data_IF_438001616792
#
_entry.id   IF_438001616792
#
_cell.length_a   1.000
_cell.length_b   1.000
_cell.length_c   1.000
_cell.angle_alpha   90.00
_cell.angle_beta   90.00
_cell.angle_gamma   90.00
#
_symmetry.space_group_name_H-M   'P 1'
#
loop_
_entity.id
_entity.type
_entity.pdbx_description
1 polymer ?
#
# COMPACT_ATOMS: atom_id res chain seq x y z
N UNK A 1 -20.56 6.55 16.47
CA UNK A 1 -18.98 7.64 17.38
C UNK A 1 -19.43 9.30 17.01
N UNK A 2 -19.65 9.78 18.21
CA UNK A 2 -19.91 11.42 17.90
C UNK A 2 -18.71 12.25 17.81
N UNK A 3 -18.74 13.56 17.11
CA UNK A 3 -17.72 13.61 16.51
C UNK A 3 -16.89 14.06 17.40
N UNK A 4 -16.93 14.41 18.86
CA UNK A 4 -15.78 14.41 20.00
C UNK A 4 -15.07 13.85 20.33
N UNK A 5 -15.71 12.31 19.78
CA UNK A 5 -14.65 11.23 20.24
C UNK A 5 -13.34 10.61 19.19
N UNK A 6 -13.52 11.13 18.18
CA UNK A 6 -12.69 11.32 17.51
C UNK A 6 -11.38 12.40 17.79
N UNK A 7 -11.91 13.45 18.12
CA UNK A 7 -10.47 14.45 18.98
C UNK A 7 -9.70 14.06 19.88
N UNK A 8 -10.80 13.03 21.20
CA UNK A 8 -10.42 12.67 22.23
C UNK A 8 -9.06 11.43 21.98
N UNK A 9 -9.60 10.22 20.72
CA UNK A 9 -8.63 9.23 20.10
C UNK A 9 -7.62 9.74 19.61
N UNK A 10 -7.87 10.99 19.24
CA UNK A 10 -6.18 11.75 18.39
C UNK A 10 -5.40 12.41 19.26
N UNK A 11 -5.83 13.03 20.54
CA UNK A 11 -5.25 13.42 21.53
C UNK A 11 -4.59 12.77 22.32
N UNK A 12 -5.44 11.52 22.77
CA UNK A 12 -4.57 10.37 23.27
C UNK A 12 -3.87 10.14 22.77
N UNK A 13 -3.63 9.56 21.65
CA UNK A 13 -2.39 8.00 20.59
C UNK A 13 -1.74 8.92 19.63
N UNK A 14 -2.30 10.66 19.35
CA UNK A 14 -1.38 11.62 18.85
C UNK A 14 0.06 11.67 19.63
N UNK A 15 0.99 12.84 19.10
CA UNK A 15 1.90 13.58 19.57
C UNK A 15 1.84 14.58 20.76
N UNK A 16 0.70 15.15 20.13
CA UNK A 16 0.43 16.30 20.92
C UNK A 16 0.17 16.01 22.22
N UNK A 17 1.42 16.76 23.44
CA UNK A 17 1.07 16.26 24.46
C UNK A 17 0.44 16.99 25.85
N UNK A 18 0.39 18.43 24.73
CA UNK A 18 -0.32 19.94 25.30
C UNK A 18 -1.59 20.03 25.16
N UNK A 19 -2.53 18.69 24.72
CA UNK A 19 -3.88 18.79 24.85
C UNK A 19 -4.47 19.61 26.22
N UNK A 20 -5.45 20.45 26.02
CA UNK A 20 -6.12 21.02 26.92
C UNK A 20 -6.79 19.43 28.05
N UNK A 21 -6.79 19.28 28.88
CA UNK A 21 -6.81 17.94 29.30
C UNK A 21 -8.62 18.27 29.44
N UNK A 22 -9.27 19.50 29.74
CA UNK A 22 -10.40 19.80 30.10
C UNK A 22 -11.07 19.42 28.62
N UNK A 23 -10.95 19.13 27.95
CA UNK A 23 -11.49 18.97 26.40
C UNK A 23 -11.64 17.21 26.23
N UNK A 24 -11.06 16.61 26.97
CA UNK A 24 -10.48 14.98 27.17
C UNK A 24 -11.91 14.67 28.11
N UNK A 25 -12.83 13.70 27.00
CA UNK A 25 -13.82 12.76 27.90
C UNK A 25 -13.30 11.62 27.91
N UNK A 26 -13.36 10.92 28.98
CA UNK A 26 -13.13 9.44 29.03
C UNK A 26 -14.51 8.63 30.01
N UNK A 27 -14.23 7.86 29.62
CA UNK A 27 -15.44 6.52 30.36
C UNK A 27 -14.82 6.45 31.51
N UNK A 28 -15.49 6.87 32.61
CA UNK A 28 -14.75 5.89 33.70
C UNK A 28 -15.80 4.72 34.47
N UNK A 29 -16.75 4.17 33.25
CA UNK A 29 -17.64 3.44 33.73
C UNK A 29 -16.27 2.21 33.66
N UNK A 30 -16.20 0.66 34.37
CA UNK A 30 -15.87 -0.29 34.05
C UNK A 30 -16.51 -0.94 32.63
N UNK A 31 -15.70 -1.91 31.75
CA UNK A 31 -16.69 -2.49 30.67
C UNK A 31 -17.27 -4.01 31.07
N UNK A 32 -17.11 -4.44 32.54
CA UNK A 32 -17.19 -5.75 33.04
C UNK A 32 -16.33 -5.57 34.42
N UNK A 33 -16.94 -6.53 35.48
CA UNK A 33 -16.33 -6.53 36.74
C UNK A 33 -14.48 -6.94 36.76
N UNK A 34 -14.14 -6.03 37.60
CA UNK A 34 -12.70 -6.06 37.82
C UNK A 34 -11.64 -5.57 36.23
N UNK A 35 -12.74 -4.95 35.16
CA UNK A 35 -12.01 -4.38 34.30
C UNK A 35 -11.08 -2.54 34.89
N UNK A 36 -10.04 -2.76 34.53
CA UNK A 36 -9.53 -0.88 34.84
C UNK A 36 -10.27 0.23 34.12
N UNK A 37 -10.93 0.99 34.86
CA UNK A 37 -11.40 2.44 34.14
C UNK A 37 -10.07 2.86 33.38
N UNK A 38 -10.99 3.92 32.22
CA UNK A 38 -10.58 4.85 31.51
C UNK A 38 -10.10 5.47 32.37
N UNK A 39 -8.75 6.21 32.07
CA UNK A 39 -7.87 7.67 32.56
C UNK A 39 -7.66 8.37 31.43
N UNK A 40 -7.86 9.56 31.23
CA UNK A 40 -6.79 10.54 30.92
C UNK A 40 -5.88 10.17 30.14
N UNK A 41 -5.26 10.53 28.97
CA UNK A 41 -4.13 10.35 28.65
C UNK A 41 -3.65 10.94 27.40
N UNK A 42 -2.75 11.86 27.23
CA UNK A 42 -2.32 12.76 26.12
C UNK A 42 -0.85 12.47 25.62
N UNK A 43 -0.96 12.58 24.58
CA UNK A 43 0.57 13.04 23.55
C UNK A 43 1.09 11.66 23.91
N UNK A 44 0.38 10.05 23.69
CA UNK A 44 1.11 8.44 23.58
C UNK A 44 2.37 8.38 22.55
N UNK A 45 2.05 9.14 21.33
CA UNK A 45 2.88 8.97 19.94
C UNK A 45 2.86 7.73 19.16
N UNK A 46 1.54 7.01 19.55
CA UNK A 46 1.19 5.40 18.86
C UNK A 46 0.68 5.77 17.73
N UNK A 47 -0.17 6.96 17.16
CA UNK A 47 -1.08 7.34 16.05
C UNK A 47 -0.33 8.49 15.12
N UNK A 48 0.05 7.94 13.94
CA UNK A 48 0.87 8.96 12.84
C UNK A 48 -0.67 8.94 11.75
N UNK A 49 -1.45 8.06 11.31
CA UNK A 49 -2.23 8.33 10.44
C UNK A 49 -3.79 7.86 10.77
N UNK A 50 -4.61 8.62 10.74
CA UNK A 50 -6.03 8.35 10.64
C UNK A 50 -7.09 7.86 9.48
N UNK A 51 -7.92 7.17 9.03
CA UNK A 51 -8.40 7.03 7.44
C UNK A 51 -9.90 7.48 8.59
N UNK A 52 -10.85 8.46 7.67
CA UNK A 52 -12.10 8.41 7.53
C UNK A 52 -12.76 8.06 7.23
N UNK A 53 -13.47 6.77 7.48
CA UNK A 53 -14.25 5.79 6.97
C UNK A 53 -13.58 4.47 6.42
N UNK A 54 -14.61 4.07 5.44
CA UNK A 54 -14.05 2.98 4.29
C UNK A 54 -15.25 2.79 3.51
N UNK A 55 -14.83 3.08 2.19
CA UNK A 55 -15.71 2.81 0.64
C UNK A 55 -16.31 2.97 0.89
N UNK A 56 -16.69 4.47 1.49
CA UNK A 56 -18.24 5.38 1.76
C UNK A 56 -19.02 5.78 0.21
N UNK A 57 -18.42 5.67 -0.81
CA UNK A 57 -18.97 5.46 -2.37
C UNK A 57 -19.00 4.26 -2.86
N UNK A 58 -19.18 3.11 -2.09
CA UNK A 58 -20.09 2.03 -2.50
C UNK A 58 -21.07 1.52 -2.83
N UNK A 59 -21.49 2.00 -4.43
CA UNK A 59 -22.79 1.54 -4.68
C UNK A 59 -23.41 0.63 -4.56
N UNK A 60 -22.72 -0.59 -3.93
CA UNK A 60 -23.58 -1.72 -3.99
C UNK A 60 -24.35 -2.14 -2.13
N UNK A 61 -24.29 -1.08 -1.31
CA UNK A 61 -25.22 -1.35 -0.43
C UNK A 61 -26.59 0.17 -0.25
N UNK A 62 -26.16 0.27 -1.58
CA UNK A 62 -27.81 1.25 -1.26
C UNK A 62 -27.63 2.67 -0.57
N UNK A 63 -28.45 3.69 -0.13
CA UNK A 63 -28.59 4.93 0.51
C UNK A 63 -27.97 4.85 1.80
N UNK A 64 -28.03 3.66 2.23
CA UNK A 64 -27.69 3.17 3.86
C UNK A 64 -25.59 3.21 3.92
N UNK A 65 -25.34 2.56 2.45
CA UNK A 65 -23.74 2.32 2.61
C UNK A 65 -22.91 3.26 1.76
N UNK A 66 -24.23 4.36 1.52
CA UNK A 66 -23.80 5.50 0.08
C UNK A 66 -23.25 6.66 0.46
N UNK A 67 -22.35 7.41 0.45
CA UNK A 67 -21.91 8.70 0.20
C UNK A 67 -21.41 9.34 -0.87
N UNK A 68 -22.21 10.44 -1.35
CA UNK A 68 -21.94 10.85 -2.79
C UNK A 68 -20.44 11.87 -2.18
N UNK A 69 -19.73 12.37 -3.10
CA UNK A 69 -18.59 13.09 -2.96
C UNK A 69 -18.50 14.36 -1.34
N UNK A 70 -19.79 14.76 -1.66
CA UNK A 70 -20.18 16.23 -1.26
C UNK A 70 -20.34 16.06 0.29
N UNK A 71 -21.17 14.96 0.58
CA UNK A 71 -21.87 14.51 1.87
C UNK A 71 -20.02 14.04 2.77
N UNK A 72 -19.35 13.15 1.83
CA UNK A 72 -18.39 12.85 2.32
C UNK A 72 -17.36 13.97 2.66
N UNK A 73 -16.92 14.81 1.58
CA UNK A 73 -16.38 15.76 2.08
C UNK A 73 -16.60 16.57 3.38
N UNK A 74 -18.08 16.88 3.27
CA UNK A 74 -18.58 17.56 4.88
C UNK A 74 -18.31 17.14 5.77
N UNK A 75 -18.33 15.37 5.57
CA UNK A 75 -17.95 14.77 7.41
C UNK A 75 -16.74 14.72 7.42
N UNK A 76 -15.69 14.83 6.61
CA UNK A 76 -14.13 14.96 5.86
C UNK A 76 -13.86 16.00 6.90
N UNK A 77 -14.33 17.25 6.22
CA UNK A 77 -13.76 18.65 6.65
C UNK A 77 -13.87 18.80 8.31
N UNK A 78 -15.12 18.31 8.50
CA UNK A 78 -15.48 18.53 10.33
C UNK A 78 -14.49 17.09 11.03
N UNK A 79 -13.95 16.45 10.38
CA UNK A 79 -13.01 14.87 11.04
C UNK A 79 -11.44 15.88 11.13
N UNK A 80 -11.13 16.82 10.01
CA UNK A 80 -10.04 17.32 9.81
C UNK A 80 -9.88 18.06 10.48
N UNK A 81 -10.54 19.45 10.61
CA UNK A 81 -10.12 20.57 11.71
C UNK A 81 -11.10 21.17 12.45
N UNK A 82 -12.37 20.58 12.20
CA UNK A 82 -13.78 20.64 13.06
C UNK A 82 -14.24 21.74 11.99
N UNK A 83 -13.77 21.94 10.41
CA UNK A 83 -14.27 22.63 9.59
C UNK A 83 -13.47 24.26 9.64
N UNK A 84 -12.24 24.13 9.64
CA UNK A 84 -11.98 25.34 10.34
C UNK A 84 -12.13 25.92 11.43
N UNK A 85 -12.01 25.03 12.44
CA UNK A 85 -12.52 25.52 13.99
C UNK A 85 -13.93 25.36 14.31
N UNK A 86 -14.89 25.95 13.01
CA UNK A 86 -16.24 26.18 13.16
C UNK A 86 -16.74 25.19 14.17
N UNK A 87 -16.73 24.55 14.36
CA UNK A 87 -17.47 23.46 15.03
C UNK A 87 -16.57 23.36 16.61
N UNK A 88 -15.87 23.82 17.18
CA UNK A 88 -15.29 24.09 18.15
C UNK A 88 -13.79 23.50 18.19
N UNK A 89 -12.64 23.79 19.34
CA UNK A 89 -11.81 23.39 19.88
C UNK A 89 -11.42 21.68 20.24
N UNK A 90 -12.78 21.07 20.59
CA UNK A 90 -12.78 19.70 20.87
C UNK A 90 -13.22 18.86 19.60
N UNK A 91 -13.00 19.33 18.34
CA UNK A 91 -13.29 18.56 17.38
C UNK A 91 -12.39 18.53 16.24
N UNK A 92 -12.41 17.19 15.62
CA UNK A 92 -11.14 17.50 14.17
C UNK A 92 -9.68 16.92 14.89
N UNK A 93 -8.77 16.44 13.36
CA UNK A 93 -7.52 15.52 14.01
C UNK A 93 -6.46 16.81 14.61
N UNK A 94 -6.39 17.86 13.38
CA UNK A 94 -5.79 18.37 13.26
C UNK A 94 -5.88 19.65 14.78
N UNK A 95 -6.89 19.83 15.44
CA UNK A 95 -7.06 20.39 16.59
C UNK A 95 -6.23 19.61 17.62
N UNK A 96 -6.47 18.54 17.44
CA UNK A 96 -5.86 17.14 18.66
C UNK A 96 -4.07 17.33 18.24
N UNK A 97 -3.93 17.16 16.84
CA UNK A 97 -2.52 17.01 16.88
C UNK A 97 -2.29 17.43 15.49
N UNK A 98 -1.46 18.57 14.93
CA UNK A 98 -1.38 19.02 13.98
C UNK A 98 -0.75 18.19 12.90
N UNK A 99 0.39 17.22 13.13
CA UNK A 99 1.37 16.36 13.17
C UNK A 99 0.41 14.98 12.62
N UNK A 100 -0.35 14.85 13.03
CA UNK A 100 -1.24 13.25 12.52
C UNK A 100 -1.58 13.30 10.93
N UNK A 101 -1.31 12.63 10.38
CA UNK A 101 -2.19 12.79 9.15
C UNK A 101 -3.56 11.69 8.79
N UNK A 102 -4.57 12.64 8.20
CA UNK A 102 -5.58 12.58 7.58
C UNK A 102 -5.97 11.49 6.22
N UNK A 103 -6.41 10.69 6.52
CA UNK A 103 -6.37 9.85 4.54
C UNK A 103 -8.12 9.25 4.72
N UNK A 104 -8.21 9.80 3.71
CA UNK A 104 -9.58 9.90 2.99
C UNK A 104 -9.67 8.28 3.11
N UNK A 105 -10.98 8.17 3.28
CA UNK A 105 -11.27 6.74 3.17
C UNK A 105 -11.39 5.68 1.90
N UNK A 106 -10.49 4.63 1.60
CA UNK A 106 -10.37 3.82 0.65
C UNK A 106 -11.64 3.73 0.13
N UNK A 107 -11.59 4.13 -1.43
CA UNK A 107 -12.35 4.33 -2.24
C UNK A 107 -12.30 3.08 -2.92
N UNK A 108 -14.34 2.80 -3.00
CA UNK A 108 -14.32 1.36 -3.69
C UNK A 108 -14.22 1.84 -5.60
N UNK A 109 -14.17 3.03 -5.81
CA UNK A 109 -14.40 3.83 -7.20
C UNK A 109 -12.79 3.45 -7.73
N UNK A 110 -12.46 3.01 -9.00
CA UNK A 110 -11.06 3.09 -9.58
C UNK A 110 -11.15 4.25 -10.00
N UNK A 111 -11.65 5.16 -9.97
CA UNK A 111 -11.99 6.79 -10.79
C UNK A 111 -11.58 7.86 -9.91
N UNK A 112 -10.08 8.61 -9.98
CA UNK A 112 -10.43 9.85 -9.35
C UNK A 112 -11.46 11.24 -9.19
N UNK A 113 -12.31 11.13 -10.34
CA UNK A 113 -13.42 11.84 -10.46
C UNK A 113 -14.54 12.16 -9.33
N UNK A 114 -14.47 11.01 -7.74
CA UNK A 114 -14.76 11.38 -6.99
C UNK A 114 -14.13 12.15 -5.98
N UNK A 115 -12.65 12.14 -5.88
CA UNK A 115 -12.16 13.39 -5.40
C UNK A 115 -11.99 14.54 -5.89
N UNK A 116 -12.38 14.72 -7.46
CA UNK A 116 -12.35 16.07 -7.92
C UNK A 116 -13.96 16.65 -7.58
N UNK A 117 -14.88 16.05 -7.24
CA UNK A 117 -15.97 16.16 -6.77
C UNK A 117 -15.49 16.87 -5.33
N UNK A 118 -15.12 16.11 -4.38
CA UNK A 118 -14.27 16.42 -3.15
C UNK A 118 -13.52 17.92 -2.97
N UNK A 119 -12.59 17.62 -3.96
CA UNK A 119 -11.74 18.81 -4.33
C UNK A 119 -12.47 20.51 -4.32
N UNK A 120 -13.31 20.42 -5.46
CA UNK A 120 -14.18 21.38 -6.00
C UNK A 120 -15.04 21.41 -4.63
N UNK A 121 -16.09 20.86 -3.54
CA UNK A 121 -16.82 21.38 -2.46
C UNK A 121 -15.65 22.05 -1.62
N UNK A 122 -14.35 21.37 -1.56
CA UNK A 122 -13.60 22.58 -0.68
C UNK A 122 -13.08 23.41 -0.92
N UNK A 123 -13.14 24.20 -2.30
CA UNK A 123 -13.07 24.52 -2.86
C UNK A 123 -13.92 26.01 -2.76
N UNK A 124 -15.38 25.48 -2.85
CA UNK A 124 -16.53 26.51 -2.67
C UNK A 124 -16.83 26.80 -1.06
N UNK A 125 -16.45 25.74 0.10
CA UNK A 125 -16.65 25.74 1.39
C UNK A 125 -15.57 25.73 2.28
N UNK A 126 -14.73 25.61 1.94
CA UNK A 126 -13.41 26.03 2.76
C UNK A 126 -12.23 27.16 1.79
N UNK A 127 -12.47 27.45 0.79
CA UNK A 127 -11.80 28.94 0.09
C UNK A 127 -10.22 27.99 0.00
N UNK A 128 -9.35 29.08 -0.13
CA UNK A 128 -7.93 29.04 -0.02
C UNK A 128 -7.21 29.06 1.07
N UNK A 129 -5.97 28.64 1.22
CA UNK A 129 -5.26 28.68 1.90
C UNK A 129 -4.27 30.12 1.81
N UNK A 130 -3.14 30.75 2.88
CA UNK A 130 -2.83 32.11 1.92
C UNK A 130 -1.70 32.03 1.11
N UNK A 131 -1.43 31.04 0.63
CA UNK A 131 -0.38 30.72 -0.25
C UNK A 131 -1.03 30.22 -1.91
N UNK A 132 -2.35 30.56 -1.87
CA UNK A 132 -3.64 29.98 -3.04
C UNK A 132 -3.84 28.84 -3.32
N UNK A 133 -3.06 28.03 -2.53
CA UNK A 133 -4.10 26.42 -2.70
C UNK A 133 -4.79 26.17 -2.24
N UNK A 134 -6.07 25.52 -2.63
CA UNK A 134 -7.30 24.86 -1.96
C UNK A 134 -6.92 24.55 -0.70
N UNK A 135 -7.83 25.18 0.39
CA UNK A 135 -7.66 24.33 1.43
C UNK A 135 -8.48 23.11 1.73
N UNK A 136 -7.69 22.12 1.00
CA UNK A 136 -8.00 20.69 1.16
C UNK A 136 -8.10 20.41 2.61
N UNK A 137 -9.01 19.14 2.94
CA UNK A 137 -9.41 18.96 4.06
C UNK A 137 -8.52 17.35 4.34
N UNK A 138 -7.75 16.61 3.63
CA UNK A 138 -6.90 15.33 4.16
C UNK A 138 -5.42 15.42 3.54
N UNK A 139 -4.76 14.36 3.92
CA UNK A 139 -3.22 14.65 3.84
C UNK A 139 -2.94 14.01 2.67
N UNK A 140 -3.45 12.88 2.39
CA UNK A 140 -3.05 11.44 1.65
C UNK A 140 -4.38 11.09 0.96
N UNK A 141 -4.41 10.38 -0.28
CA UNK A 141 -5.31 9.92 -0.97
C UNK A 141 -5.29 8.36 -0.75
N UNK A 142 -6.39 7.53 -0.90
CA UNK A 142 -6.52 6.60 -0.91
C UNK A 142 -7.92 6.22 -1.76
N UNK A 143 -7.58 4.71 -1.89
CA UNK A 143 -8.15 3.78 -2.71
C UNK A 143 -8.41 2.31 -2.71
N UNK A 144 -8.96 1.65 -2.83
CA UNK A 144 -8.74 -0.12 -2.87
C UNK A 144 -8.79 -0.43 -4.63
N UNK A 145 -8.30 -1.14 -4.38
CA UNK A 145 -7.78 -2.33 -6.09
C UNK A 145 -7.38 -3.58 -5.84
N UNK A 146 -8.33 -4.14 -6.18
CA UNK A 146 -8.59 -6.02 -6.49
C UNK A 146 -7.98 -6.08 -8.01
N UNK A 147 -7.09 -6.36 -8.76
CA UNK A 147 -6.73 -6.50 -10.05
C UNK A 147 -7.64 -7.62 -10.30
N UNK A 148 -8.40 -7.55 -11.46
CA UNK A 148 -9.13 -8.07 -12.22
C UNK A 148 -9.48 -8.70 -13.51
N UNK A 149 -9.66 -10.18 -14.01
CA UNK A 149 -9.79 -10.28 -15.13
C UNK A 149 -11.01 -9.30 -15.57
N UNK A 150 -11.21 -9.21 -16.88
CA UNK A 150 -12.79 -8.35 -17.75
C UNK A 150 -13.88 -9.78 -17.68
N UNK A 151 -13.24 -10.99 -17.29
CA UNK A 151 -14.53 -11.65 -17.76
C UNK A 151 -15.70 -11.26 -16.96
N UNK A 152 -16.76 -11.35 -17.50
CA UNK A 152 -17.53 -11.33 -17.14
C UNK A 152 -18.94 -12.88 -16.29
N UNK A 153 -18.58 -14.25 -17.10
CA UNK A 153 -18.88 -14.88 -16.50
C UNK A 153 -18.52 -15.84 -15.54
N UNK A 154 -17.22 -15.35 -15.66
CA UNK A 154 -16.17 -16.89 -14.88
C UNK A 154 -14.92 -15.68 -14.34
N UNK A 155 -15.15 -14.55 -13.35
CA UNK A 155 -14.33 -13.82 -13.11
C UNK A 155 -13.42 -14.64 -12.14
N UNK A 156 -12.01 -13.76 -12.28
CA UNK A 156 -11.16 -14.24 -11.12
C UNK A 156 -10.47 -13.01 -10.67
N UNK A 157 -9.06 -13.34 -10.12
CA UNK A 157 -8.17 -11.89 -10.07
C UNK A 157 -6.99 -12.01 -10.79
N UNK A 158 -6.46 -11.17 -11.25
CA UNK A 158 -5.11 -11.11 -12.43
C UNK A 158 -4.32 -10.65 -12.14
N UNK A 159 -3.05 -11.07 -12.33
CA UNK A 159 -1.69 -9.92 -12.21
C UNK A 159 -1.99 -8.65 -12.79
N UNK A 160 -1.27 -7.91 -12.54
CA UNK A 160 -1.42 -6.36 -12.65
C UNK A 160 -1.26 -5.80 -13.31
N UNK A 161 -0.75 -6.48 -14.70
CA UNK A 161 -0.20 -5.73 -15.65
C UNK A 161 -1.22 -6.10 -16.92
N UNK A 162 -2.05 -7.41 -16.76
CA UNK A 162 -2.76 -7.73 -17.49
C UNK A 162 -4.15 -7.70 -17.30
N UNK A 163 -4.53 -6.46 -15.89
CA UNK A 163 -5.55 -5.66 -15.87
C UNK A 163 -5.65 -4.49 -15.72
N UNK A 164 -6.34 -3.21 -15.53
CA UNK A 164 -6.70 -1.97 -15.73
C UNK A 164 -5.43 -1.31 -14.18
N UNK A 165 -4.69 -1.99 -13.68
CA UNK A 165 -4.13 -1.61 -12.31
C UNK A 165 -3.35 -0.38 -12.70
N UNK A 166 -2.33 -0.86 -13.82
CA UNK A 166 -1.56 0.43 -14.31
C UNK A 166 -2.34 1.57 -14.68
N UNK A 167 -3.37 1.82 -15.55
CA UNK A 167 -3.76 2.65 -15.72
C UNK A 167 -4.59 3.48 -14.52
N UNK A 168 -4.46 2.71 -13.75
CA UNK A 168 -6.01 3.27 -12.24
C UNK A 168 -4.95 4.06 -11.48
N UNK A 169 -3.50 3.18 -11.28
CA UNK A 169 -2.75 3.84 -10.11
C UNK A 169 -2.35 5.51 -10.85
N UNK A 170 -1.86 5.50 -12.25
CA UNK A 170 -1.51 6.45 -12.96
C UNK A 170 -2.62 7.55 -13.15
N UNK A 171 -3.84 7.26 -12.87
CA UNK A 171 -4.91 8.32 -12.97
C UNK A 171 -5.32 8.85 -11.92
N UNK A 172 -4.86 7.94 -10.40
CA UNK A 172 -5.11 8.97 -8.88
C UNK A 172 -3.69 9.36 -9.05
N UNK A 173 -2.42 8.82 -9.33
CA UNK A 173 -1.19 9.77 -9.60
C UNK A 173 -0.84 11.11 -10.03
N UNK A 174 -1.42 11.19 -11.43
CA UNK A 174 -1.71 12.22 -12.39
C UNK A 174 -2.25 13.11 -11.22
N UNK A 175 -3.53 12.63 -11.16
CA UNK A 175 -5.11 13.20 -10.40
C UNK A 175 -4.20 14.42 -9.43
N UNK A 176 -3.65 13.66 -8.64
CA UNK A 176 -2.84 14.53 -7.15
C UNK A 176 -1.85 15.31 -7.68
N UNK A 177 -1.08 15.13 -8.74
CA UNK A 177 -0.27 15.97 -8.99
C UNK A 177 -1.17 17.18 -9.69
N UNK A 178 -2.00 16.80 -10.28
CA UNK A 178 -2.58 18.14 -11.04
C UNK A 178 -3.60 19.05 -9.91
N UNK A 179 -4.55 18.21 -9.11
CA UNK A 179 -5.24 18.87 -8.22
C UNK A 179 -5.18 18.98 -7.10
N UNK A 180 -3.97 18.43 -6.23
CA UNK A 180 -3.94 18.08 -4.51
C UNK A 180 -1.88 18.37 -3.92
N UNK A 181 -1.38 19.51 -5.42
CA UNK A 181 -0.09 19.27 -4.98
C UNK A 181 0.39 18.28 -4.88
N UNK A 182 0.87 17.26 -5.72
CA UNK A 182 1.02 15.83 -5.73
C UNK A 182 0.74 15.08 -4.29
N UNK A 183 0.20 15.25 -3.37
CA UNK A 183 -0.28 14.73 -2.68
C UNK A 183 -0.21 12.94 -2.09
N UNK A 184 0.09 12.13 -1.80
CA UNK A 184 0.41 11.16 -1.60
C UNK A 184 -0.71 10.38 -1.64
N UNK A 185 -0.74 9.30 -2.80
CA UNK A 185 -1.82 8.88 -2.92
C UNK A 185 -1.23 6.85 -2.96
N UNK A 186 -2.28 6.35 -2.18
CA UNK A 186 -1.74 4.98 -1.22
C UNK A 186 -2.86 3.80 -1.99
N UNK A 187 -3.02 3.09 -1.68
CA UNK A 187 -3.89 1.85 -2.14
C UNK A 187 -4.02 0.70 -0.82
N UNK A 188 -5.14 0.86 0.36
CA UNK A 188 -4.96 0.24 1.41
C UNK A 188 -5.67 -1.05 1.27
N UNK A 189 -6.08 -1.43 0.36
CA UNK A 189 -7.06 -2.98 0.04
C UNK A 189 -6.29 -3.31 -1.56
N UNK A 190 -6.06 -4.39 -1.24
CA UNK A 190 -5.29 -5.06 -2.50
C UNK A 190 -5.07 -6.71 -2.07
N UNK A 191 -5.43 -7.44 -3.06
CA UNK A 191 -4.66 -9.07 -3.22
C UNK A 191 -5.24 -9.98 -4.06
N UNK A 192 -5.06 -11.30 -3.59
CA UNK A 192 -5.82 -12.26 -4.36
C UNK A 192 -6.31 -13.67 -3.52
N UNK A 193 -7.49 -14.46 -3.54
CA UNK A 193 -7.59 -15.48 -3.04
C UNK A 193 -6.72 -16.41 -3.65
N UNK A 194 -7.00 -17.66 -2.90
CA UNK A 194 -6.36 -18.78 -3.56
C UNK A 194 -7.50 -20.15 -3.53
N UNK A 195 -8.66 -19.95 -3.16
CA UNK A 195 -9.83 -20.82 -3.12
C UNK A 195 -10.09 -20.63 -4.64
N UNK A 196 -10.51 -21.66 -5.53
CA UNK A 196 -10.52 -21.84 -6.67
C UNK A 196 -11.81 -21.42 -6.63
N UNK A 197 -12.66 -21.68 -5.84
CA UNK A 197 -14.58 -21.03 -6.05
C UNK A 197 -14.60 -19.58 -6.29
N UNK A 198 -13.42 -18.99 -5.42
CA UNK A 198 -13.56 -17.40 -5.10
C UNK A 198 -13.03 -16.55 -6.32
N UNK A 199 -14.39 -15.47 -6.93
CA UNK A 199 -13.93 -14.39 -7.95
C UNK A 199 -13.25 -13.85 -8.14
N UNK A 200 -12.21 -14.11 -6.82
CA UNK A 200 -10.74 -13.05 -6.64
C UNK A 200 -9.82 -14.24 -6.12
N UNK A 201 -9.79 -15.22 -7.07
CA UNK A 201 -8.60 -16.33 -6.73
C UNK A 201 -7.67 -15.83 -8.24
N UNK A 202 -6.44 -16.15 -7.55
CA UNK A 202 -5.33 -16.97 -7.90
C UNK A 202 -5.33 -18.08 -8.79
N UNK A 203 -4.64 -18.07 -9.87
CA UNK A 203 -4.96 -19.48 -10.94
C UNK A 203 -3.79 -20.04 -10.50
N UNK A 204 -3.86 -21.57 -11.34
CA UNK A 204 -2.24 -22.23 -11.72
C UNK A 204 -1.53 -21.62 -12.99
N UNK A 205 -0.64 -21.44 -12.90
CA UNK A 205 0.15 -21.22 -14.07
C UNK A 205 1.41 -21.99 -14.75
N UNK A 206 1.50 -22.64 -15.56
CA UNK A 206 2.08 -23.56 -16.03
C UNK A 206 2.47 -24.90 -14.61
N UNK A 207 3.66 -25.04 -14.21
CA UNK A 207 3.69 -25.86 -13.03
C UNK A 207 3.50 -25.08 -11.65
N UNK A 208 3.21 -23.88 -11.90
CA UNK A 208 3.17 -23.10 -10.86
C UNK A 208 1.24 -23.43 -10.01
N UNK A 209 1.34 -23.90 -8.61
CA UNK A 209 -0.09 -23.79 -8.04
C UNK A 209 -0.45 -22.38 -7.52
N UNK A 210 -1.26 -22.33 -7.59
CA UNK A 210 -2.44 -21.13 -7.04
C UNK A 210 -1.93 -20.14 -5.42
N UNK A 211 -1.09 -20.80 -4.95
CA UNK A 211 -0.59 -19.94 -3.73
C UNK A 211 0.97 -19.80 -4.47
N UNK A 212 1.33 -20.17 -5.29
CA UNK A 212 2.77 -19.46 -5.86
C UNK A 212 2.72 -18.46 -6.73
N UNK A 213 1.35 -18.80 -7.28
CA UNK A 213 0.55 -17.72 -8.58
C UNK A 213 0.24 -16.01 -7.11
N UNK A 214 -0.34 -16.77 -6.23
CA UNK A 214 -1.19 -15.28 -5.28
C UNK A 214 0.40 -14.65 -4.40
N UNK A 215 1.80 -15.29 -4.57
CA UNK A 215 2.82 -15.15 -4.20
C UNK A 215 3.47 -14.23 -5.26
N UNK A 216 3.66 -14.44 -6.55
CA UNK A 216 4.02 -13.53 -7.96
C UNK A 216 3.39 -12.58 -7.89
N UNK A 217 2.11 -12.60 -8.21
CA UNK A 217 0.89 -11.36 -8.34
C UNK A 217 0.93 -10.49 -7.21
N UNK A 218 1.31 -11.01 -6.13
CA UNK A 218 1.22 -10.15 -4.69
C UNK A 218 2.52 -9.46 -4.75
N UNK A 219 3.95 -10.01 -5.22
CA UNK A 219 4.99 -9.62 -5.67
C UNK A 219 5.09 -8.17 -6.40
N UNK A 220 4.42 -8.66 -7.99
CA UNK A 220 4.15 -7.91 -9.12
C UNK A 220 3.60 -6.89 -8.66
N UNK A 221 2.34 -6.72 -7.96
CA UNK A 221 1.73 -5.45 -7.30
C UNK A 221 2.58 -4.34 -6.70
N UNK A 222 3.24 -4.97 -5.93
CA UNK A 222 4.05 -4.14 -4.91
C UNK A 222 5.14 -3.51 -6.42
N UNK A 223 5.56 -4.06 -7.55
CA UNK A 223 6.91 -3.52 -8.16
C UNK A 223 5.85 -2.69 -9.18
N UNK A 224 4.62 -3.18 -9.58
CA UNK A 224 3.78 -2.37 -10.65
C UNK A 224 3.45 -0.72 -9.64
N UNK A 225 2.50 -1.05 -8.65
CA UNK A 225 2.17 0.39 -8.01
C UNK A 225 3.42 1.01 -7.56
N UNK A 226 4.54 0.78 -7.36
CA UNK A 226 6.39 1.41 -6.81
C UNK A 226 6.30 2.28 -8.41
N UNK A 227 6.36 1.78 -9.11
CA UNK A 227 6.34 2.29 -10.42
C UNK A 227 5.61 3.07 -11.10
N UNK A 228 4.19 3.05 -10.70
CA UNK A 228 3.22 4.45 -11.04
C UNK A 228 3.60 5.21 -10.10
N UNK A 229 3.97 5.23 -8.85
CA UNK A 229 4.07 6.65 -8.17
C UNK A 229 3.19 6.32 -6.60
N UNK A 230 2.36 5.41 -6.50
CA UNK A 230 2.16 4.40 -5.32
C UNK A 230 2.94 4.70 -4.28
N UNK A 231 2.20 6.02 -2.90
CA UNK A 231 3.22 6.03 -1.66
C UNK A 231 3.06 4.82 -0.88
N UNK A 232 2.34 4.08 -1.11
CA UNK A 232 1.96 2.86 0.24
C UNK A 232 0.94 1.64 -0.29
N UNK A 233 1.34 0.78 -0.15
CA UNK A 233 0.25 -0.48 -0.80
C UNK A 233 -0.20 -1.20 0.88
N UNK A 234 -1.55 -1.61 1.01
CA UNK A 234 -1.12 -2.71 1.77
C UNK A 234 -2.45 -3.61 1.15
N UNK A 235 -2.08 -4.81 1.57
CA UNK A 235 -2.73 -6.02 1.56
C UNK A 235 -3.47 -6.73 2.28
N UNK A 236 -4.78 -6.49 1.71
CA UNK A 236 -5.87 -7.32 2.15
C UNK A 236 -6.02 -8.81 1.83
N UNK A 237 -5.71 -9.62 3.47
CA UNK A 237 -5.57 -9.12 4.78
C UNK A 237 -3.89 -9.89 5.69
N UNK A 238 -3.74 -9.73 6.76
CA UNK A 238 -2.72 -10.54 7.30
C UNK A 238 -2.88 -11.81 7.56
N UNK A 239 -4.06 -12.22 7.64
CA UNK A 239 -4.62 -13.70 8.38
C UNK A 239 -5.99 -14.11 7.20
N UNK A 240 -5.31 -15.54 6.68
CA UNK A 240 -6.83 -15.99 6.11
C UNK A 240 -8.00 -15.98 7.11
N UNK A 241 -9.17 -15.55 6.56
CA UNK A 241 -10.34 -15.81 7.25
C UNK A 241 -11.32 -17.01 7.81
N UNK A 242 -11.30 -17.49 6.17
CA UNK A 242 -11.88 -19.20 5.85
C UNK A 242 -11.25 -19.66 4.49
N UNK A 243 -10.37 -20.48 4.55
CA UNK A 243 -9.39 -20.46 3.24
C UNK A 243 -10.16 -21.61 2.48
N UNK A 244 -11.61 -22.56 3.00
CA UNK A 244 -12.13 -23.22 2.55
C UNK A 244 -13.50 -22.43 1.37
N UNK A 245 -13.87 -21.15 2.08
CA UNK A 245 -14.91 -20.60 1.48
C UNK A 245 -14.31 -19.80 0.15
N UNK A 246 -15.58 -20.41 -0.73
CA UNK A 246 -15.72 -19.46 -2.01
C UNK A 246 -15.88 -17.86 -2.05
N UNK A 247 -16.12 -17.51 -0.52
CA UNK A 247 -16.70 -16.16 -0.68
C UNK A 247 -15.57 -15.19 -1.33
N UNK A 248 -15.51 -14.29 -1.56
CA UNK A 248 -14.46 -13.54 -2.34
C UNK A 248 -13.71 -13.07 -0.85
N UNK A 249 -12.42 -12.65 -0.67
CA UNK A 249 -11.37 -12.36 0.21
C UNK A 249 -11.23 -13.18 1.38
N UNK A 250 -11.83 -14.41 1.51
CA UNK A 250 -11.82 -15.38 2.50
C UNK A 250 -10.13 -16.24 2.83
N UNK A 251 -9.26 -16.30 1.54
CA UNK A 251 -8.30 -16.86 1.47
C UNK A 251 -7.19 -16.07 1.24
N UNK A 252 -7.03 -14.68 1.16
CA UNK A 252 -6.45 -13.69 0.58
C UNK A 252 -5.24 -13.15 1.47
N UNK A 253 -5.09 -13.93 2.71
CA UNK A 253 -4.06 -13.62 3.58
C UNK A 253 -2.66 -13.77 3.48
N UNK A 254 -1.86 -12.73 4.33
CA UNK A 254 -0.36 -13.25 3.95
C UNK A 254 0.31 -14.59 5.04
N UNK A 255 -1.23 -14.95 5.86
CA UNK A 255 -0.38 -16.25 6.71
C UNK A 255 -1.81 -16.16 6.77
N UNK A 256 -1.96 -18.11 7.16
CA UNK A 256 -3.44 -18.49 7.44
C UNK A 256 -3.84 -18.30 8.68
N UNK A 257 -4.78 -18.97 8.91
CA UNK A 257 -5.77 -18.98 10.25
C UNK A 257 -4.82 -19.09 11.59
N UNK A 258 -3.57 -19.95 11.69
CA UNK A 258 -3.27 -20.04 12.53
C UNK A 258 -1.82 -18.93 12.71
N UNK A 259 -1.63 -18.06 12.27
CA UNK A 259 -0.82 -17.28 11.83
C UNK A 259 0.65 -17.26 11.31
N UNK A 260 0.59 -18.71 10.79
CA UNK A 260 1.52 -19.39 9.95
C UNK A 260 1.68 -18.43 8.79
N UNK A 261 3.03 -18.24 7.91
CA UNK A 261 3.67 -17.46 6.70
C UNK A 261 2.75 -18.38 5.61
N UNK A 262 1.92 -17.88 4.94
CA UNK A 262 1.78 -17.76 3.27
C UNK A 262 2.93 -17.89 2.30
N UNK A 263 3.15 -18.20 1.36
CA UNK A 263 4.02 -17.84 0.21
C UNK A 263 4.21 -16.37 -0.21
N UNK A 264 3.24 -15.37 -0.50
CA UNK A 264 2.85 -14.03 -0.64
C UNK A 264 3.83 -13.48 0.25
N UNK A 265 4.00 -13.72 1.64
CA UNK A 265 4.50 -13.09 2.45
C UNK A 265 6.29 -13.49 2.79
N UNK A 266 6.22 -14.73 2.23
CA UNK A 266 7.87 -15.21 2.33
C UNK A 266 8.55 -14.07 0.86
N UNK A 267 7.83 -13.86 0.07
CA UNK A 267 8.20 -13.22 -1.11
C UNK A 267 8.47 -11.57 -0.76
N UNK A 268 7.55 -11.34 -0.17
CA UNK A 268 7.57 -9.52 0.34
C UNK A 268 8.42 -9.31 1.31
N UNK A 269 8.44 -10.61 2.15
CA UNK A 269 9.19 -10.58 3.12
C UNK A 269 11.08 -10.13 2.88
N UNK A 270 11.52 -11.68 2.48
CA UNK A 270 12.73 -11.23 1.16
C UNK A 270 12.77 -10.33 0.16
N UNK A 271 11.98 -9.54 -0.58
CA UNK A 271 12.58 -8.54 -1.33
C UNK A 271 12.91 -7.36 -0.66
N UNK A 272 11.66 -7.14 0.52
CA UNK A 272 11.93 -6.04 1.43
C UNK A 272 12.97 -6.30 2.40
N UNK A 273 13.67 -7.03 2.60
CA UNK A 273 15.46 -7.26 3.25
C UNK A 273 16.63 -6.83 1.91
N UNK A 274 16.29 -6.98 0.68
CA UNK A 274 16.95 -6.59 -0.19
C UNK A 274 16.46 -5.18 -0.43
N UNK A 275 15.29 -4.91 -0.84
CA UNK A 275 14.97 -3.58 -1.63
C UNK A 275 13.80 -2.72 -0.99
N UNK A 276 14.06 -2.85 0.45
CA UNK A 276 13.12 -1.92 1.21
C UNK A 276 13.44 -0.72 1.60
N UNK A 277 14.89 0.05 0.69
CA UNK A 277 14.98 1.15 0.70
C UNK A 277 15.38 1.75 -0.42
N UNK A 278 15.22 1.09 -1.64
CA UNK A 278 15.16 1.75 -3.62
C UNK A 278 14.12 2.45 -3.47
N UNK A 279 13.87 3.07 -4.44
CA UNK A 279 12.52 3.42 -5.24
C UNK A 279 13.10 3.63 -6.34
N UNK A 280 11.91 3.65 -7.32
CA UNK A 280 12.18 3.24 -8.68
C UNK A 280 12.36 4.57 -9.17
N UNK A 281 13.45 4.20 -10.71
CA UNK A 281 14.19 5.28 -10.76
C UNK A 281 13.62 5.29 -12.58
N UNK A 282 13.49 4.06 -13.26
CA UNK A 282 13.09 4.10 -15.11
C UNK A 282 12.97 2.72 -15.23
N UNK A 283 11.94 2.55 -15.93
CA UNK A 283 12.23 1.39 -17.00
C UNK A 283 12.82 1.31 -18.00
N UNK A 284 13.55 0.49 -18.47
CA UNK A 284 14.62 0.09 -19.44
C UNK A 284 14.00 -0.47 -20.41
N UNK A 285 12.93 -1.90 -20.16
CA UNK A 285 12.33 -2.59 -21.35
C UNK A 285 10.60 -2.57 -20.46
N UNK A 286 9.69 -2.99 -21.36
CA UNK A 286 8.41 -3.37 -21.08
C UNK A 286 8.27 -4.48 -21.86
N UNK A 287 8.82 -5.42 -22.41
CA UNK A 287 8.62 -7.32 -22.46
C UNK A 287 9.97 -7.86 -22.63
N UNK A 288 10.42 -8.61 -21.73
CA UNK A 288 10.04 -8.86 -20.30
C UNK A 288 10.29 -7.50 -19.67
N UNK A 289 9.34 -6.91 -18.24
CA UNK A 289 10.04 -6.21 -17.82
C UNK A 289 11.10 -5.89 -17.42
N UNK A 290 12.04 -4.98 -17.25
CA UNK A 290 13.55 -4.40 -16.41
C UNK A 290 13.05 -3.22 -16.05
N UNK A 291 12.91 -3.05 -14.59
CA UNK A 291 12.89 -2.08 -13.81
C UNK A 291 14.28 -1.75 -13.35
N UNK A 292 14.78 -0.59 -13.42
CA UNK A 292 15.80 0.22 -12.68
C UNK A 292 15.36 1.00 -11.49
N UNK A 293 15.83 0.61 -10.01
CA UNK A 293 15.60 0.86 -8.93
C UNK A 293 17.02 1.60 -8.16
N UNK A 294 17.25 3.15 -7.61
CA UNK A 294 17.90 3.35 -7.07
C UNK A 294 18.03 3.46 -5.62
N UNK A 295 19.25 3.35 -5.13
CA UNK A 295 19.26 3.78 -3.11
C UNK A 295 20.93 4.28 -3.02
N UNK A 296 20.72 5.89 -3.27
CA UNK A 296 22.36 6.32 -2.64
C UNK A 296 23.24 6.07 -3.71
N UNK A 297 23.18 6.06 -4.95
CA UNK A 297 24.04 5.45 -6.12
C UNK A 297 23.99 4.20 -6.42
N UNK A 298 23.19 3.54 -5.54
CA UNK A 298 23.48 1.91 -5.75
C UNK A 298 22.23 1.30 -6.66
N UNK A 299 22.23 0.75 -7.76
CA UNK A 299 21.25 0.82 -8.98
C UNK A 299 21.11 -1.08 -8.31
N UNK A 300 19.67 -1.51 -8.65
CA UNK A 300 19.01 -2.74 -8.42
C UNK A 300 18.31 -3.10 -9.58
N UNK A 301 18.32 -4.12 -10.25
CA UNK A 301 17.12 -4.24 -11.95
C UNK A 301 16.37 -5.14 -10.91
N UNK A 302 14.75 -5.08 -11.22
CA UNK A 302 13.47 -6.41 -11.43
C UNK A 302 13.65 -6.68 -12.68
N UNK A 303 13.24 -7.33 -12.87
CA UNK A 303 13.05 -8.66 -14.16
C UNK A 303 12.28 -9.35 -13.74
N UNK A 304 10.75 -9.34 -14.93
CA UNK A 304 9.84 -10.53 -14.48
C UNK A 304 9.12 -10.31 -16.01
N UNK A 305 8.11 -11.43 -16.75
CA UNK A 305 7.19 -11.54 -17.41
C UNK A 305 6.33 -11.43 -17.11
N UNK A 306 5.37 -10.08 -17.53
CA UNK A 306 4.09 -9.23 -16.91
C UNK A 306 2.72 -10.00 -17.96
N UNK A 307 2.95 -11.19 -18.17
CA UNK A 307 1.83 -11.86 -18.32
C UNK A 307 1.45 -12.39 -17.51
N UNK A 308 0.66 -14.29 -17.68
CA UNK A 308 -0.59 -15.09 -17.05
C UNK A 308 -0.57 -16.16 -17.76
N UNK A 309 0.71 -17.07 -18.29
CA UNK A 309 0.97 -17.66 -19.30
C UNK A 309 1.87 -18.83 -19.40
N UNK A 310 3.10 -18.74 -18.01
CA UNK A 310 4.51 -19.17 -17.92
C UNK A 310 5.55 -19.08 -18.92
N UNK A 311 4.77 -17.71 -19.67
CA UNK A 311 6.06 -17.42 -20.80
C UNK A 311 7.39 -17.52 -20.49
N UNK A 312 8.84 -17.39 -20.56
CA UNK A 312 10.08 -17.28 -20.26
C UNK A 312 10.22 -16.78 -21.76
N UNK A 313 11.06 -15.67 -21.59
CA UNK A 313 11.57 -14.84 -22.34
C UNK A 313 13.45 -14.36 -22.09
N UNK A 314 14.25 -14.59 -22.89
CA UNK A 314 15.76 -14.28 -22.70
C UNK A 314 15.44 -13.11 -23.05
N UNK A 315 16.62 -12.37 -22.22
CA UNK A 315 16.79 -10.92 -22.19
C UNK A 315 18.36 -10.39 -21.64
N UNK A 316 18.68 -9.10 -21.48
CA UNK A 316 20.47 -9.18 -21.26
C UNK A 316 20.16 -7.55 -21.00
N UNK A 317 21.24 -7.38 -19.85
CA UNK A 317 21.41 -6.49 -18.86
C UNK A 317 23.10 -5.92 -19.44
N UNK A 318 23.16 -4.61 -19.16
CA UNK A 318 24.60 -4.01 -19.51
C UNK A 318 25.06 -3.84 -18.52
N UNK A 319 26.17 -4.01 -17.98
CA UNK A 319 27.50 -3.85 -16.59
C UNK A 319 28.83 -3.64 -17.20
N UNK A 320 29.33 -2.72 -16.56
CA UNK A 320 30.67 -2.47 -17.22
C UNK A 320 31.61 -3.96 -16.92
N UNK A 321 32.71 -4.20 -18.04
CA UNK A 321 33.62 -5.18 -18.41
C UNK A 321 34.26 -5.71 -16.62
N UNK A 322 34.78 -6.93 -16.99
CA UNK A 322 35.34 -7.68 -15.84
C UNK A 322 34.55 -7.37 -14.51
N UNK A 323 33.52 -7.33 -14.54
CA UNK A 323 32.69 -7.70 -13.50
C UNK A 323 31.82 -8.68 -13.10
N UNK A 324 30.86 -9.27 -12.09
CA UNK A 324 30.17 -9.88 -11.73
C UNK A 324 28.88 -9.57 -10.91
N UNK A 325 27.43 -9.86 -11.59
CA UNK A 325 26.37 -9.44 -10.84
C UNK A 325 26.19 -10.98 -9.47
N UNK A 326 25.10 -10.11 -9.04
CA UNK A 326 24.27 -11.39 -8.12
C UNK A 326 22.95 -11.47 -8.56
N UNK A 327 22.08 -12.59 -8.64
CA UNK A 327 21.34 -12.59 -9.68
C UNK A 327 20.60 -13.44 -7.81
N UNK A 328 19.19 -12.66 -7.40
CA UNK A 328 18.70 -13.20 -6.48
C UNK A 328 17.44 -13.52 -6.87
N UNK A 329 16.27 -14.68 -6.28
CA UNK A 329 15.50 -14.94 -6.36
C UNK A 329 14.66 -15.40 -5.34
N UNK A 330 13.21 -15.44 -5.79
CA UNK A 330 12.15 -15.54 -4.08
C UNK A 330 12.51 -17.17 -3.88
N UNK A 331 12.25 -17.49 -3.12
CA UNK A 331 12.28 -18.79 -2.60
C UNK A 331 10.82 -19.35 -1.20
N UNK A 332 10.43 -20.02 -2.52
CA UNK A 332 8.88 -20.66 -1.24
C UNK A 332 9.19 -21.48 -0.11
N UNK A 333 8.85 -20.98 1.00
CA UNK A 333 9.46 -21.39 2.56
C UNK A 333 10.60 -20.89 3.24
N UNK A 334 11.20 -19.89 2.37
CA UNK A 334 12.44 -19.35 3.08
C UNK A 334 12.35 -17.99 3.48
N UNK A 335 13.18 -17.61 4.60
CA UNK A 335 13.49 -16.03 4.77
C UNK A 335 14.24 -15.57 4.03
N UNK A 336 15.45 -16.14 3.20
CA UNK A 336 16.12 -15.74 2.09
C UNK A 336 16.01 -15.76 0.97
N UNK A 337 16.85 -14.83 0.09
CA UNK A 337 16.45 -15.50 -1.56
C UNK A 337 17.61 -15.90 -1.82
N UNK A 338 17.32 -16.84 -3.20
CA UNK A 338 18.36 -17.83 -3.58
C UNK A 338 19.56 -16.76 -4.31
N UNK A 339 20.75 -16.60 -4.02
CA UNK A 339 21.56 -15.87 -4.80
C UNK A 339 22.61 -16.53 -5.88
N UNK A 340 22.55 -16.26 -7.11
CA UNK A 340 23.57 -17.04 -7.89
C UNK A 340 24.76 -15.72 -8.58
N UNK A 341 25.84 -15.87 -8.75
CA UNK A 341 26.85 -15.08 -9.55
C UNK A 341 26.99 -15.36 -10.45
N UNK A 342 26.78 -14.17 -11.43
CA UNK A 342 26.98 -14.66 -12.94
C UNK A 342 28.55 -13.57 -13.01
N UNK A 343 29.00 -14.18 -14.07
CA UNK A 343 30.04 -12.99 -14.92
C UNK A 343 29.25 -11.92 -15.87
N UNK A 344 29.99 -11.10 -15.52
CA UNK A 344 29.57 -10.21 -16.80
C UNK A 344 30.57 -10.27 -18.23
N UNK A 345 29.86 -10.90 -19.16
CA UNK A 345 31.00 -10.86 -20.55
C UNK A 345 30.28 -10.36 -21.62
N UNK A 346 31.23 -9.47 -21.85
CA UNK A 346 31.48 -8.88 -22.90
C UNK A 346 30.43 -7.29 -22.44
N UNK A 347 30.32 -7.49 -21.18
CA UNK A 347 29.77 -6.08 -20.56
C UNK A 347 27.91 -6.51 -20.69
N UNK A 348 27.90 -8.16 -20.32
CA UNK A 348 26.37 -8.17 -20.56
C UNK A 348 26.36 -9.31 -19.68
N UNK A 349 25.27 -9.33 -18.96
CA UNK A 349 24.76 -10.38 -18.62
C UNK A 349 23.54 -10.34 -19.30
N UNK A 350 23.78 -12.45 -19.58
CA UNK A 350 22.45 -13.23 -20.11
C UNK A 350 21.36 -13.52 -19.47
N UNK A 351 19.90 -13.56 -19.71
CA UNK A 351 19.39 -14.04 -17.95
C UNK A 351 18.25 -14.64 -19.18
N UNK A 352 17.24 -15.51 -18.00
CA UNK A 352 16.32 -15.81 -18.36
C UNK A 352 14.77 -14.98 -17.90
N UNK A 353 13.96 -14.29 -18.05
CA UNK A 353 12.62 -13.70 -17.19
C UNK A 353 11.79 -15.05 -17.18
N UNK A 354 11.07 -14.68 -15.64
CA UNK A 354 10.05 -15.67 -15.85
C UNK A 354 9.06 -14.47 -15.15
N UNK A 355 7.21 -15.00 -15.21
CA UNK A 355 6.86 -14.40 -14.21
C UNK A 355 6.92 -14.18 -12.63
N UNK A 356 7.76 -14.79 -11.97
CA UNK A 356 8.24 -15.08 -11.12
C UNK A 356 9.51 -13.69 -10.75
N UNK A 357 9.51 -12.93 -10.16
CA UNK A 357 10.66 -11.54 -10.37
C UNK A 357 11.84 -12.35 -9.96
N UNK A 358 12.85 -11.74 -10.82
CA UNK A 358 14.46 -11.63 -10.16
C UNK A 358 14.74 -10.47 -10.09
N UNK A 359 16.20 -10.76 -9.07
CA UNK A 359 16.38 -9.23 -8.82
C UNK A 359 17.89 -9.34 -8.74
N UNK A 360 18.95 -7.84 -9.80
CA UNK A 360 20.30 -8.18 -10.56
C UNK A 360 21.02 -6.83 -9.67
N UNK A 361 22.24 -7.39 -8.83
CA UNK A 361 22.82 -6.39 -8.55
C UNK A 361 23.76 -6.48 -9.07
N UNK A 362 24.83 -5.58 -9.05
CA UNK A 362 26.14 -5.28 -9.18
C UNK A 362 26.64 -5.92 -7.92
N UNK A 363 27.57 -6.75 -7.13
CA UNK A 363 28.38 -7.22 -6.32
C UNK A 363 28.56 -5.86 -5.52
N UNK A 364 28.52 -5.68 -4.53
CA UNK A 364 29.14 -4.75 -3.66
C UNK A 364 30.63 -5.49 -4.07
N UNK A 365 31.11 -3.66 -4.66
CA UNK A 365 32.96 -3.95 -4.32
C UNK A 365 32.71 -4.25 -3.34
N UNK A 366 33.88 -5.22 -3.07
CA UNK A 366 34.76 -5.17 -1.60
C UNK A 366 35.50 -4.01 -1.38
N UNK A 367 34.72 -2.84 -0.60
CA UNK A 367 35.22 -1.89 0.13
C UNK A 367 35.32 -2.39 1.63
N UNK A 368 36.36 -2.54 1.88
CA UNK A 368 36.78 -2.41 3.23
C UNK A 368 36.18 -1.06 4.12
N UNK A 369 34.89 -1.34 4.59
CA UNK A 369 34.63 -1.17 6.06
C UNK A 369 33.06 -1.52 6.41
N UNK A 370 33.43 -2.13 7.52
CA UNK A 370 32.29 -2.53 8.19
C UNK A 370 31.32 -1.65 8.71
N UNK A 371 29.98 -2.16 8.41
CA UNK A 371 29.23 -1.43 9.28
C UNK A 371 28.55 -2.61 10.58
N UNK A 372 29.48 -2.48 11.79
CA UNK A 372 29.18 -2.73 13.22
C UNK A 372 27.70 -2.66 13.21
N UNK A 373 27.07 -3.61 13.29
CA UNK A 373 25.38 -3.81 14.24
C UNK A 373 25.65 -4.06 15.22
N UNK A 374 25.65 -2.45 16.10
CA UNK A 374 25.56 -2.46 17.60
C UNK A 374 24.03 -2.63 17.79
N UNK A 375 24.57 -4.26 18.57
CA UNK A 375 23.05 -5.15 19.08
C UNK A 375 23.58 -4.31 21.02
N UNK A 376 21.89 -3.91 21.07
CA UNK A 376 21.46 -3.92 22.60
C UNK A 376 22.57 -2.90 23.82
N UNK A 377 21.62 -1.86 24.58
CA UNK A 377 21.13 -1.91 25.90
C UNK A 377 20.30 -0.86 25.83
N UNK A 378 19.04 -0.80 26.67
CA UNK A 378 18.25 -2.08 27.98
C UNK A 378 17.17 -2.19 27.36
#
# INVERSE_FOLDING_TARGET
>A
MKRKDRFSVCSRYGRNSNVPLSLLKVSTQPRWTGDPVNTVKVGLALVKYIECGNELDKWWRGANGYMNAYQYTTLLSAFYDGHKGLLGADVGVKNADTTMQVVIGGLASNNPSYIRAMVEWCRQNRGYKADGQINLCWDVINYHFYSRDTSITSPRGAAPEVSNTISVARAFVNFSEKYCNSMPVWVTETGFDINQGSRQKAIAIGDKSASQTQADWSLRSVLTFLREGISSLFFFELNDGNVNSATKYASMGLTDALFKRKLPMDYLFQTSQLMGSFHYNRSLQQMPVIDEYENKGKLIYAVWVADEKGTTIPCSLSFPADDSVIVYRPVSGSDILQTETIAVVNGIVQLTATETPLFVATKPTPANQQYVISKKLR
#
